data_IF_012070010672
#
_entry.id   IF_012070010672
#
_cell.length_a   1.000
_cell.length_b   1.000
_cell.length_c   1.000
_cell.angle_alpha   90.00
_cell.angle_beta   90.00
_cell.angle_gamma   90.00
#
_symmetry.space_group_name_H-M   'P 1'
#
loop_
_entity.id
_entity.type
_entity.pdbx_description
1 polymer ?
#
# COMPACT_ATOMS: atom_id res chain seq x y z
N UNK A 1 13.95 20.51 4.06
CA UNK A 1 12.79 19.91 4.55
C UNK A 1 11.54 20.31 5.29
N UNK A 2 11.68 21.74 5.28
CA UNK A 2 10.58 22.72 5.73
C UNK A 2 9.88 23.46 4.34
N UNK A 3 9.18 23.51 4.35
CA UNK A 3 8.39 24.20 3.45
C UNK A 3 7.95 25.40 3.68
N UNK A 4 7.87 26.69 3.33
CA UNK A 4 6.89 27.57 4.12
C UNK A 4 5.48 27.97 2.75
N UNK A 5 4.52 27.79 4.10
CA UNK A 5 2.90 28.30 3.40
C UNK A 5 2.55 28.94 4.81
N UNK A 6 1.74 30.01 4.07
CA UNK A 6 1.01 30.55 5.14
C UNK A 6 1.19 30.73 6.96
N UNK A 7 2.72 31.40 6.38
CA UNK A 7 3.18 31.95 7.61
C UNK A 7 3.58 30.44 8.62
N UNK A 8 3.74 29.61 7.83
CA UNK A 8 3.86 27.84 8.85
C UNK A 8 5.17 27.46 8.49
N UNK A 9 5.55 27.20 8.95
CA UNK A 9 6.80 25.90 8.52
C UNK A 9 6.34 24.55 8.48
N UNK A 10 6.24 24.00 7.48
CA UNK A 10 5.96 22.46 7.06
C UNK A 10 6.94 21.60 7.05
N UNK A 11 7.00 20.88 7.63
CA UNK A 11 7.81 19.28 7.66
C UNK A 11 7.12 18.25 6.53
N UNK A 12 7.90 18.43 5.54
CA UNK A 12 7.37 17.05 5.04
C UNK A 12 8.30 15.89 4.37
N UNK A 13 9.24 15.59 5.81
CA UNK A 13 10.47 15.04 5.95
C UNK A 13 9.82 12.87 5.70
N UNK A 14 8.65 12.91 6.16
CA UNK A 14 8.06 11.56 5.83
C UNK A 14 7.78 11.21 4.54
N UNK A 15 7.14 12.25 3.67
CA UNK A 15 6.83 12.02 2.30
C UNK A 15 8.28 12.28 1.40
N UNK A 16 9.40 13.25 1.76
CA UNK A 16 11.05 13.26 1.26
C UNK A 16 11.60 11.58 1.70
N UNK A 17 11.35 10.79 2.35
CA UNK A 17 12.39 9.30 3.04
C UNK A 17 11.34 8.36 2.28
N UNK A 18 9.81 8.54 2.23
CA UNK A 18 9.52 7.29 1.25
C UNK A 18 10.12 7.93 -0.52
N UNK A 19 9.92 8.94 -0.76
CA UNK A 19 10.52 9.21 -2.25
C UNK A 19 11.70 8.86 -2.56
N UNK A 20 12.86 9.12 -1.33
CA UNK A 20 14.22 8.59 -1.19
C UNK A 20 14.01 7.74 -1.25
N UNK A 21 13.66 6.49 -0.83
CA UNK A 21 13.83 4.94 -0.58
C UNK A 21 13.86 4.33 -1.23
N UNK A 22 12.03 5.03 -2.22
CA UNK A 22 11.95 4.10 -3.32
C UNK A 22 12.85 4.37 -4.30
N UNK A 23 13.34 5.66 -4.58
CA UNK A 23 14.51 5.75 -5.89
C UNK A 23 15.28 5.28 -5.46
N UNK A 24 15.88 4.57 -4.39
CA UNK A 24 17.19 4.05 -3.92
C UNK A 24 16.78 2.39 -3.99
N UNK A 25 15.60 2.14 -4.22
CA UNK A 25 15.66 0.90 -4.14
C UNK A 25 16.28 0.06 -5.40
N UNK A 26 16.45 -0.80 -5.27
CA UNK A 26 17.54 -2.12 -6.56
C UNK A 26 16.52 -3.61 -6.54
N UNK A 27 16.06 -3.75 -5.63
CA UNK A 27 15.57 -5.30 -5.82
C UNK A 27 14.27 -5.65 -5.70
N UNK A 28 13.66 -5.06 -4.77
CA UNK A 28 12.01 -4.88 -4.30
C UNK A 28 12.07 -3.61 -3.13
N UNK A 29 10.36 -3.58 -3.45
CA UNK A 29 9.98 -2.96 -2.33
C UNK A 29 8.43 -3.83 -1.99
N UNK A 30 8.49 -4.02 -0.68
CA UNK A 30 7.39 -4.27 0.07
C UNK A 30 6.42 -3.20 1.29
N UNK A 31 5.01 -3.13 0.86
CA UNK A 31 4.30 -1.79 1.66
C UNK A 31 3.42 -2.61 2.01
N UNK A 32 3.12 -2.61 4.00
CA UNK A 32 1.65 -2.59 4.22
C UNK A 32 1.49 -1.36 4.19
N UNK A 33 0.09 -0.45 4.04
CA UNK A 33 -0.34 0.74 4.30
C UNK A 33 -1.89 0.43 4.29
N UNK A 34 -2.55 1.36 5.56
CA UNK A 34 -4.33 1.21 5.65
C UNK A 34 -4.63 2.19 4.18
N UNK A 35 -3.86 2.81 3.82
CA UNK A 35 -4.61 3.44 2.29
C UNK A 35 -3.37 3.75 1.35
N UNK A 36 -3.68 3.64 0.12
CA UNK A 36 -2.75 3.81 -1.10
C UNK A 36 -3.46 4.42 -1.92
N UNK A 37 -3.29 6.10 -1.78
CA UNK A 37 -3.95 6.46 -2.76
C UNK A 37 -3.06 8.07 -2.90
N UNK A 38 -2.94 8.65 -4.08
CA UNK A 38 -2.00 9.76 -4.92
C UNK A 38 -1.70 9.79 -6.10
N UNK A 39 -0.92 11.05 -6.58
CA UNK A 39 -0.49 10.84 -7.50
C UNK A 39 -1.78 11.44 -9.21
N UNK A 40 -2.42 12.31 -7.87
CA UNK A 40 -4.13 12.11 -8.80
C UNK A 40 -3.87 13.00 -9.97
N UNK A 41 -2.51 14.08 -10.31
CA UNK A 41 -2.21 15.24 -11.15
C UNK A 41 -1.94 13.86 -12.78
N UNK A 42 -2.13 13.12 -12.28
CA UNK A 42 -1.57 11.84 -13.47
C UNK A 42 -2.43 10.46 -13.53
N UNK A 43 -3.71 10.79 -12.98
CA UNK A 43 -4.76 9.96 -13.10
C UNK A 43 -5.26 10.58 -14.53
N UNK A 44 -6.08 9.08 -15.09
CA UNK A 44 -6.54 9.74 -16.60
C UNK A 44 -8.57 10.73 -15.83
N UNK A 45 -8.96 10.39 -15.10
CA UNK A 45 -9.95 11.84 -14.66
C UNK A 45 -9.60 12.06 -13.24
N UNK A 46 -10.64 12.98 -12.69
CA UNK A 46 -10.32 13.67 -11.43
C UNK A 46 -8.82 14.32 -10.96
N UNK A 47 -8.08 14.93 -12.10
CA UNK A 47 -6.82 15.17 -11.72
C UNK A 47 -6.36 15.96 -10.69
N UNK A 48 -7.40 17.12 -10.72
CA UNK A 48 -7.82 17.65 -9.46
C UNK A 48 -8.02 17.25 -7.95
N UNK A 49 -8.20 16.38 -7.95
CA UNK A 49 -8.79 15.38 -6.51
C UNK A 49 -7.77 15.69 -5.26
N UNK A 50 -6.79 16.86 -5.44
CA UNK A 50 -5.86 17.27 -4.24
C UNK A 50 -5.05 16.44 -3.78
N UNK A 51 -4.52 15.07 -4.47
CA UNK A 51 -3.95 13.68 -3.86
C UNK A 51 -2.88 13.67 -4.47
N UNK A 52 -2.00 14.95 -4.64
CA UNK A 52 -0.95 15.04 -5.01
C UNK A 52 0.52 14.50 -4.37
N UNK A 53 0.81 13.43 -3.35
CA UNK A 53 1.99 12.87 -3.19
C UNK A 53 2.21 11.98 -3.86
N UNK A 54 3.40 12.16 -4.20
CA UNK A 54 4.33 11.38 -5.18
C UNK A 54 4.51 9.81 -5.15
N UNK A 55 3.77 8.99 -3.85
CA UNK A 55 4.23 7.60 -4.07
C UNK A 55 3.68 6.72 -4.81
N UNK A 56 2.79 6.62 -5.44
CA UNK A 56 2.51 5.87 -6.06
C UNK A 56 3.08 6.17 -7.56
N UNK A 57 3.60 7.39 -8.03
CA UNK A 57 3.81 7.89 -9.22
C UNK A 57 5.39 7.03 -9.15
N UNK A 58 5.94 7.39 -7.85
CA UNK A 58 7.48 6.87 -8.06
C UNK A 58 7.61 5.76 -8.16
N UNK A 59 6.82 4.45 -7.19
CA UNK A 59 7.00 3.16 -7.31
C UNK A 59 6.86 3.04 -9.13
N UNK A 60 5.76 3.41 -9.88
CA UNK A 60 5.57 3.17 -11.04
C UNK A 60 6.83 3.62 -11.82
N UNK A 61 7.54 4.87 -11.80
CA UNK A 61 8.68 4.90 -12.81
C UNK A 61 10.12 4.56 -12.43
N UNK A 62 10.07 3.64 -10.97
CA UNK A 62 11.16 2.99 -10.60
C UNK A 62 10.77 1.70 -11.15
N UNK A 63 9.64 1.24 -11.81
CA UNK A 63 9.53 -0.32 -12.23
C UNK A 63 9.43 0.32 -13.31
N UNK A 64 8.93 0.89 -14.29
CA UNK A 64 8.94 1.48 -15.53
C UNK A 64 10.58 1.64 -15.95
N UNK A 65 11.27 2.16 -14.90
CA UNK A 65 12.95 2.38 -14.65
C UNK A 65 13.85 0.94 -15.04
N UNK A 66 13.14 -0.01 -14.01
CA UNK A 66 13.71 -1.56 -14.19
C UNK A 66 13.59 -2.56 -15.22
N UNK A 67 12.27 -1.88 -15.68
CA UNK A 67 11.90 -2.82 -17.02
C UNK A 67 12.83 -2.31 -18.21
N UNK A 68 12.95 -0.58 -18.14
CA UNK A 68 13.63 -0.34 -19.48
C UNK A 68 15.28 -0.74 -19.08
N UNK A 69 16.01 -1.18 -17.74
CA UNK A 69 17.27 -1.38 -17.89
C UNK A 69 17.26 -3.44 -17.59
N UNK A 70 16.04 -3.78 -18.18
CA UNK A 70 16.28 -5.38 -18.26
C UNK A 70 16.68 -6.09 -16.62
N UNK A 71 16.35 -5.16 -15.84
CA UNK A 71 16.84 -5.49 -13.81
C UNK A 71 15.59 -5.92 -13.55
N UNK A 72 15.92 -7.28 -13.04
CA UNK A 72 14.40 -7.81 -11.98
C UNK A 72 14.37 -6.88 -10.90
N UNK A 73 12.62 -6.62 -10.62
CA UNK A 73 12.61 -6.02 -9.97
C UNK A 73 10.69 -5.87 -9.85
N UNK A 74 10.68 -5.75 -7.96
CA UNK A 74 9.31 -6.29 -7.93
C UNK A 74 8.55 -5.56 -6.78
N UNK A 75 7.39 -5.00 -6.59
CA UNK A 75 6.62 -4.16 -5.56
C UNK A 75 5.53 -4.99 -5.37
N UNK A 76 5.01 -5.40 -3.74
CA UNK A 76 4.28 -5.75 -3.26
C UNK A 76 3.82 -4.96 -2.43
N UNK A 77 2.21 -4.45 -2.60
CA UNK A 77 1.37 -3.72 -1.76
C UNK A 77 0.07 -4.28 -1.05
N UNK A 78 0.25 -4.29 0.25
CA UNK A 78 -0.73 -4.97 0.92
C UNK A 78 -1.63 -3.82 1.62
N UNK A 79 -3.05 -3.93 1.40
CA UNK A 79 -3.88 -2.48 1.65
C UNK A 79 -5.16 -3.97 1.99
N UNK A 80 -5.82 -3.11 3.23
CA UNK A 80 -7.23 -3.30 3.56
C UNK A 80 -8.65 -3.66 2.51
N UNK A 81 -9.04 -4.97 2.83
CA UNK A 81 -10.02 -4.71 1.56
C UNK A 81 -10.87 -3.94 1.50
N UNK A 82 -11.64 -3.04 2.26
CA UNK A 82 -12.02 -2.21 2.20
C UNK A 82 -11.52 -0.98 3.85
N UNK A 83 -11.44 0.48 4.12
CA UNK A 83 -11.34 1.26 5.22
C UNK A 83 -12.01 0.71 6.22
N UNK A 84 -11.55 1.09 7.34
CA UNK A 84 -12.07 0.92 8.53
C UNK A 84 -13.75 1.23 8.85
N UNK A 85 -14.76 0.66 9.43
CA UNK A 85 -16.08 1.33 9.31
C UNK A 85 -17.24 0.53 8.79
N UNK A 86 -18.08 0.62 9.56
CA UNK A 86 -19.55 -0.33 9.30
C UNK A 86 -19.67 -0.09 7.96
N UNK A 87 -20.02 -0.79 6.52
CA UNK A 87 -20.46 -0.40 5.38
C UNK A 87 -22.34 -0.05 5.30
N UNK A 88 -22.78 -0.06 6.67
CA UNK A 88 -24.19 0.18 6.50
C UNK A 88 -24.83 1.24 7.32
N UNK A 89 -23.70 2.27 8.27
CA UNK A 89 -24.33 3.42 8.93
C UNK A 89 -24.09 4.79 8.51
N UNK A 90 -25.16 5.42 9.11
CA UNK A 90 -25.22 7.36 8.45
C UNK A 90 -23.94 7.89 8.47
N UNK A 91 -23.19 7.95 8.97
CA UNK A 91 -21.71 8.41 8.83
C UNK A 91 -21.20 7.51 8.00
N UNK A 92 -22.00 6.35 6.97
CA UNK A 92 -20.97 5.69 6.22
C UNK A 92 -22.20 5.74 4.73
N UNK A 93 -23.57 6.53 4.75
CA UNK A 93 -24.12 6.58 3.44
C UNK A 93 -23.39 7.61 2.84
N UNK A 94 -22.34 7.86 2.64
CA UNK A 94 -21.59 8.21 1.36
C UNK A 94 -21.07 7.22 0.85
N UNK A 95 -22.55 7.10 0.12
CA UNK A 95 -22.14 6.24 -1.21
C UNK A 95 -20.77 6.82 -1.68
N UNK A 96 -21.00 7.99 -2.17
CA UNK A 96 -19.91 9.25 -2.64
C UNK A 96 -18.53 8.71 -1.82
N UNK A 97 -18.37 8.95 -0.47
CA UNK A 97 -17.24 8.61 -0.18
C UNK A 97 -16.36 7.29 -0.68
N UNK A 98 -16.98 6.20 -0.03
CA UNK A 98 -16.57 4.64 -0.85
C UNK A 98 -16.66 4.80 -2.17
N UNK A 99 -17.43 5.14 -3.16
CA UNK A 99 -17.20 5.57 -4.57
C UNK A 99 -16.15 6.44 -5.03
N UNK A 100 -15.99 7.47 -4.19
CA UNK A 100 -14.56 8.10 -4.26
C UNK A 100 -13.23 7.72 -3.72
N UNK A 101 -13.13 6.78 -2.88
CA UNK A 101 -11.87 5.77 -2.41
C UNK A 101 -12.16 5.22 -3.31
N UNK A 102 -12.91 4.00 -3.84
CA UNK A 102 -12.40 3.13 -4.36
C UNK A 102 -12.01 3.77 -6.12
N UNK A 103 -13.07 4.71 -6.47
CA UNK A 103 -12.90 5.44 -7.61
C UNK A 103 -11.07 6.26 -7.89
N UNK A 104 -10.91 6.34 -6.47
CA UNK A 104 -9.52 7.28 -6.59
C UNK A 104 -8.19 6.41 -6.42
N UNK A 105 -8.77 5.28 -5.60
CA UNK A 105 -7.39 4.15 -5.30
C UNK A 105 -7.62 3.33 -6.70
N UNK A 106 -8.85 3.14 -7.62
CA UNK A 106 -8.61 2.41 -8.69
C UNK A 106 -7.64 3.57 -9.98
N UNK A 107 -8.47 4.93 -9.63
CA UNK A 107 -7.20 5.74 -10.37
C UNK A 107 -5.86 5.95 -10.38
N UNK A 108 -5.67 5.69 -9.04
CA UNK A 108 -4.39 5.48 -8.45
C UNK A 108 -3.74 3.57 -9.36
N UNK A 109 -4.09 2.93 -8.87
CA UNK A 109 -3.70 1.31 -9.13
C UNK A 109 -3.58 1.64 -10.96
N UNK A 110 -4.70 2.06 -11.73
CA UNK A 110 -5.06 2.27 -13.44
C UNK A 110 -3.85 3.29 -13.61
N UNK A 111 -3.46 4.32 -13.04
CA UNK A 111 -2.60 4.71 -13.43
C UNK A 111 -0.57 4.02 -13.26
N UNK A 112 -0.63 3.84 -12.17
CA UNK A 112 0.63 2.54 -12.14
C UNK A 112 0.57 1.51 -13.59
N UNK A 113 -0.88 0.74 -12.91
CA UNK A 113 -0.15 -0.08 -14.14
C UNK A 113 -0.53 0.24 -15.87
N UNK A 114 -0.97 1.52 -15.96
CA UNK A 114 -0.79 1.67 -17.13
C UNK A 114 0.94 2.75 -17.87
N UNK A 115 1.61 2.98 -16.64
CA UNK A 115 2.62 3.06 -17.03
C UNK A 115 3.66 2.06 -17.17
N UNK A 116 3.21 0.76 -15.96
CA UNK A 116 3.99 -0.29 -16.14
C UNK A 116 4.05 -0.84 -17.48
N UNK A 117 2.06 -1.00 -18.14
CA UNK A 117 2.04 -1.81 -19.75
C UNK A 117 2.95 -1.12 -20.37
N UNK A 118 2.68 0.27 -20.52
CA UNK A 118 3.29 1.16 -21.51
C UNK A 118 4.68 0.84 -21.50
N UNK A 119 5.62 1.07 -20.36
CA UNK A 119 7.12 0.49 -20.49
C UNK A 119 7.38 -0.89 -21.12
N UNK A 120 6.67 -1.90 -20.93
CA UNK A 120 6.45 -3.39 -20.90
C UNK A 120 6.37 -3.39 -22.83
N UNK A 121 5.73 -2.65 -23.38
CA UNK A 121 5.01 -2.40 -24.38
C UNK A 121 6.47 -1.76 -25.47
N UNK A 122 6.75 -0.83 -24.82
CA UNK A 122 8.18 0.07 -25.16
C UNK A 122 9.34 -1.16 -25.33
N UNK A 123 9.74 -1.87 -24.62
CA UNK A 123 10.65 -2.94 -24.13
C UNK A 123 10.33 -4.08 -25.47
N UNK A 124 9.52 -4.01 -25.74
CA UNK A 124 9.21 -5.58 -26.56
C UNK A 124 8.52 -6.74 -25.78
N UNK A 125 8.34 -6.31 -24.38
CA UNK A 125 7.84 -7.54 -23.91
C UNK A 125 6.43 -8.02 -23.28
N UNK A 126 6.22 -8.17 -24.73
CA UNK A 126 4.56 -8.50 -24.83
C UNK A 126 3.98 -9.87 -24.10
N UNK A 127 4.89 -10.51 -23.75
CA UNK A 127 4.85 -12.10 -23.29
C UNK A 127 4.72 -11.74 -21.29
N UNK A 128 4.88 -10.33 -20.91
CA UNK A 128 5.42 -10.11 -19.49
C UNK A 128 4.17 -9.64 -19.53
N UNK A 129 3.46 -9.81 -17.98
CA UNK A 129 2.17 -9.55 -17.16
C UNK A 129 2.74 -7.78 -16.42
N UNK A 130 1.90 -7.06 -16.29
CA UNK A 130 2.25 -5.99 -15.34
C UNK A 130 2.24 -6.50 -13.92
N UNK A 131 1.58 -7.37 -13.78
CA UNK A 131 1.72 -8.14 -12.33
C UNK A 131 2.84 -8.91 -11.59
N UNK A 132 3.69 -9.23 -13.09
CA UNK A 132 4.87 -9.60 -12.53
C UNK A 132 6.36 -8.65 -11.86
N UNK A 133 5.77 -7.26 -12.19
CA UNK A 133 6.25 -6.26 -11.13
C UNK A 133 5.27 -5.76 -10.04
N UNK A 134 4.10 -5.37 -10.27
CA UNK A 134 3.83 -5.00 -9.29
C UNK A 134 2.37 -5.56 -9.21
N UNK A 135 2.02 -5.86 -7.41
CA UNK A 135 0.91 -6.66 -7.25
C UNK A 135 0.48 -6.30 -5.95
N UNK A 136 -0.96 -6.24 -5.59
CA UNK A 136 -1.66 -5.58 -4.52
C UNK A 136 -2.06 -6.60 -3.81
N UNK A 137 -1.94 -6.86 -2.72
CA UNK A 137 -3.03 -7.93 -2.06
C UNK A 137 -3.89 -7.65 -0.55
N UNK A 138 -4.96 -8.27 -0.01
CA UNK A 138 -5.47 -7.63 1.18
C UNK A 138 -5.12 -9.28 2.00
N UNK A 139 -5.99 -8.70 3.40
CA UNK A 139 -5.17 -9.85 4.22
C UNK A 139 -6.58 -10.18 4.42
N UNK A 140 -7.24 -12.05 4.21
CA UNK A 140 -8.54 -12.45 5.10
C UNK A 140 -8.04 -13.49 5.52
N UNK A 141 -9.12 -14.13 6.91
CA UNK A 141 -8.82 -15.28 7.26
C UNK A 141 -10.19 -15.80 7.15
N UNK A 142 -10.25 -17.32 7.31
CA UNK A 142 -11.44 -18.11 7.25
C UNK A 142 -10.98 -19.39 8.18
N UNK A 143 -11.98 -19.54 9.16
CA UNK A 143 -12.00 -20.40 10.48
C UNK A 143 -12.66 -21.92 9.95
N UNK A 144 -12.33 -23.00 10.32
CA UNK A 144 -13.03 -24.23 10.35
C UNK A 144 -14.03 -25.07 11.58
N UNK A 145 -13.29 -24.48 12.66
CA UNK A 145 -13.92 -25.24 13.95
C UNK A 145 -13.94 -23.86 15.17
N UNK A 146 -15.55 -23.17 15.33
CA UNK A 146 -15.58 -23.38 17.23
C UNK A 146 -17.28 -23.50 16.99
N UNK A 147 -17.58 -24.25 18.16
CA UNK A 147 -18.87 -24.15 18.18
C UNK A 147 -19.37 -22.39 18.45
N UNK A 148 -20.06 -21.80 17.82
CA UNK A 148 -20.65 -20.84 17.53
C UNK A 148 -21.78 -20.75 18.51
N UNK A 149 -21.89 -19.90 19.57
CA UNK A 149 -23.10 -19.84 20.58
C UNK A 149 -24.51 -19.63 19.88
N UNK A 150 -25.36 -20.05 20.14
CA UNK A 150 -26.26 -19.89 19.52
C UNK A 150 -26.99 -17.82 19.89
N UNK A 151 -27.55 -17.78 18.59
CA UNK A 151 -27.13 -16.31 18.37
C UNK A 151 -28.58 -15.40 19.29
N UNK A 152 -28.29 -14.99 19.71
CA UNK A 152 -29.47 -14.07 20.78
C UNK A 152 -30.55 -13.61 20.49
N UNK A 153 -30.45 -13.46 18.92
CA UNK A 153 -31.23 -12.28 18.56
C UNK A 153 -32.28 -12.58 17.40
N UNK A 154 -33.29 -12.35 16.90
CA UNK A 154 -33.77 -11.87 15.75
C UNK A 154 -33.23 -11.68 14.37
N UNK A 155 -32.10 -10.95 14.42
CA UNK A 155 -31.30 -10.11 13.44
C UNK A 155 -31.51 -10.91 11.68
N UNK A 156 -32.29 -9.80 10.60
CA UNK A 156 -32.08 -10.54 9.57
C UNK A 156 -31.10 -11.61 8.97
N UNK A 157 -31.54 -12.40 8.23
CA UNK A 157 -30.48 -13.87 8.02
C UNK A 157 -29.76 -13.17 6.84
N UNK A 158 -29.91 -11.94 5.91
CA UNK A 158 -29.28 -11.66 5.16
C UNK A 158 -28.19 -10.56 5.57
N UNK A 159 -27.62 -10.03 7.11
CA UNK A 159 -27.18 -8.79 7.51
C UNK A 159 -25.60 -9.32 7.10
N UNK A 160 -24.79 -8.33 6.52
CA UNK A 160 -23.35 -8.39 6.47
C UNK A 160 -22.84 -9.80 7.37
N UNK A 161 -23.06 -8.99 8.79
CA UNK A 161 -22.82 -9.85 10.03
C UNK A 161 -23.12 -10.87 10.09
N UNK A 162 -24.11 -11.75 9.86
CA UNK A 162 -24.66 -12.92 9.42
C UNK A 162 -24.15 -13.91 8.54
N UNK A 163 -23.76 -13.09 7.50
CA UNK A 163 -23.16 -13.95 6.11
C UNK A 163 -21.13 -13.85 6.41
N UNK A 164 -21.14 -13.08 7.34
CA UNK A 164 -19.73 -13.24 7.90
C UNK A 164 -19.32 -14.19 8.79
N UNK A 165 -20.55 -14.23 9.91
CA UNK A 165 -20.57 -15.59 10.63
C UNK A 165 -21.02 -17.12 10.42
N UNK A 166 -21.91 -16.70 8.84
CA UNK A 166 -21.84 -18.04 8.28
C UNK A 166 -20.87 -18.33 7.51
N UNK A 167 -20.31 -18.11 6.70
CA UNK A 167 -18.87 -18.32 5.78
C UNK A 167 -17.78 -18.38 6.73
N UNK A 168 -17.75 -17.76 8.11
CA UNK A 168 -16.76 -17.70 8.45
C UNK A 168 -15.52 -16.87 8.00
N UNK A 169 -15.65 -16.16 7.81
CA UNK A 169 -14.28 -15.49 7.09
C UNK A 169 -14.52 -14.18 6.96
N UNK A 170 -13.66 -13.31 7.05
CA UNK A 170 -13.70 -11.75 7.48
C UNK A 170 -12.31 -11.60 7.08
N UNK A 171 -12.18 -9.88 7.31
CA UNK A 171 -10.63 -9.51 6.54
C UNK A 171 -10.18 -9.55 7.99
N UNK A 172 -8.28 -9.61 7.77
CA UNK A 172 -7.78 -9.10 8.87
C UNK A 172 -7.29 -8.01 8.52
N UNK A 173 -7.37 -6.90 9.17
CA UNK A 173 -7.52 -5.36 8.86
C UNK A 173 -6.28 -5.03 8.46
N UNK A 174 -5.74 -4.20 7.87
CA UNK A 174 -4.33 -4.17 7.53
C UNK A 174 -4.09 -2.21 8.12
N UNK A 175 -3.89 -2.14 8.98
CA UNK A 175 -4.01 -0.87 9.87
C UNK A 175 -2.43 -0.25 9.84
N UNK A 176 -1.45 -1.15 8.99
CA UNK A 176 0.38 -0.63 9.01
C UNK A 176 -0.11 0.09 8.47
N UNK A 177 1.55 0.54 8.81
CA UNK A 177 1.79 1.79 7.52
C UNK A 177 3.44 1.94 7.62
N UNK A 178 4.09 1.05 6.80
CA UNK A 178 5.27 0.42 6.72
C UNK A 178 5.53 0.28 5.44
N UNK A 179 6.96 0.29 5.02
CA UNK A 179 7.84 0.28 3.80
C UNK A 179 8.99 -0.36 3.80
N UNK A 180 9.42 -2.01 3.56
CA UNK A 180 10.26 -2.31 3.62
C UNK A 180 11.20 -1.93 2.31
N UNK A 181 12.51 -2.07 1.75
CA UNK A 181 13.35 -1.59 0.54
C UNK A 181 14.52 -3.21 0.75
N UNK A 182 14.41 -3.96 0.09
CA UNK A 182 15.96 -4.92 -0.43
C UNK A 182 16.09 -5.81 0.62
N UNK A 183 15.39 -5.56 1.70
CA UNK A 183 15.76 -6.54 2.70
C UNK A 183 16.51 -5.65 3.68
N UNK A 184 16.92 -4.55 3.22
CA UNK A 184 17.89 -3.98 3.86
C UNK A 184 17.54 -2.47 4.93
N UNK A 185 16.29 -1.63 4.69
CA UNK A 185 16.13 -0.36 5.02
C UNK A 185 14.64 -0.78 5.13
N UNK A 186 13.93 0.00 6.51
CA UNK A 186 12.73 -0.42 7.01
C UNK A 186 12.51 1.08 7.22
N UNK A 187 10.76 1.41 6.86
CA UNK A 187 10.38 2.58 7.63
C UNK A 187 8.62 2.27 8.36
N UNK A 188 8.88 2.57 9.61
CA UNK A 188 7.57 2.07 10.39
C UNK A 188 6.89 3.57 10.63
N UNK A 189 5.51 3.74 10.77
CA UNK A 189 5.34 5.26 11.49
C UNK A 189 3.85 5.14 11.65
N UNK A 190 2.76 6.22 11.60
CA UNK A 190 1.76 6.73 11.52
C UNK A 190 1.17 6.96 10.46
N UNK A 191 2.21 7.58 9.39
CA UNK A 191 1.43 7.81 7.86
C UNK A 191 1.34 7.33 7.12
N UNK A 192 -0.09 7.17 6.65
CA UNK A 192 -0.70 6.73 5.81
C UNK A 192 -0.53 7.03 4.42
N UNK A 193 -0.71 5.79 3.30
CA UNK A 193 -0.15 6.72 2.32
C UNK A 193 -1.59 7.56 1.36
N UNK A 194 -1.30 8.66 1.78
CA UNK A 194 -2.54 9.50 1.46
C UNK A 194 -2.26 11.12 1.28
N UNK A 195 -2.90 11.65 0.80
CA UNK A 195 -2.82 13.22 0.91
C UNK A 195 -3.13 13.64 2.67
N UNK A 196 -3.50 13.19 3.52
CA UNK A 196 -3.56 13.38 4.72
C UNK A 196 -2.88 13.18 5.57
N UNK A 197 -2.24 12.29 5.49
CA UNK A 197 -0.56 11.87 6.38
C UNK A 197 0.33 12.95 5.75
N UNK A 198 0.88 12.71 4.04
CA UNK A 198 1.91 13.01 3.34
C UNK A 198 1.97 14.66 3.04
N UNK A 199 0.97 15.17 3.51
CA UNK A 199 0.99 16.80 2.89
C UNK A 199 1.78 17.48 4.07
N UNK A 200 1.55 16.93 5.24
CA UNK A 200 2.54 17.83 6.50
C UNK A 200 1.90 18.92 6.87
N UNK A 201 0.62 19.45 6.23
CA UNK A 201 -0.27 20.51 6.59
C UNK A 201 -1.47 20.28 7.46
N UNK A 202 -1.69 18.61 7.28
CA UNK A 202 -3.28 18.50 7.16
C UNK A 202 -2.94 17.37 8.39
N UNK A 203 -2.86 15.96 9.09
CA UNK A 203 -2.36 15.36 9.64
C UNK A 203 -1.17 15.84 10.59
N UNK A 204 -0.97 15.41 11.77
CA UNK A 204 0.17 15.48 12.42
C UNK A 204 0.99 13.90 12.35
N UNK A 205 1.80 13.44 11.81
CA UNK A 205 2.68 12.30 11.35
C UNK A 205 4.02 12.01 12.40
N UNK A 206 4.60 11.19 12.55
CA UNK A 206 5.72 10.37 12.96
C UNK A 206 6.24 9.07 12.44
N UNK A 207 7.57 8.64 11.84
CA UNK A 207 7.81 7.72 10.93
C UNK A 207 9.46 7.65 11.33
N UNK A 208 10.15 6.35 11.44
CA UNK A 208 11.30 5.95 11.76
C UNK A 208 11.55 5.02 10.85
N UNK A 209 12.88 5.72 9.97
CA UNK A 209 13.68 4.67 9.09
C UNK A 209 15.07 4.16 9.63
N UNK A 210 15.11 2.86 9.30
CA UNK A 210 16.42 2.02 9.56
C UNK A 210 16.81 1.27 9.03
N UNK A 211 18.14 0.98 9.15
CA UNK A 211 18.47 0.26 8.68
C UNK A 211 19.99 -0.71 9.26
N UNK A 212 20.85 -1.73 9.16
CA UNK A 212 21.97 -2.51 9.80
C UNK A 212 22.85 -2.00 8.67
N UNK A 213 23.91 -1.68 9.21
CA UNK A 213 25.36 -1.25 8.60
C UNK A 213 25.61 -2.12 8.19
N UNK A 214 25.90 -3.38 8.98
CA UNK A 214 26.68 -4.69 8.92
C UNK A 214 25.39 -5.79 7.59
N UNK A 215 24.83 -5.37 7.33
CA UNK A 215 23.52 -6.30 6.91
C UNK A 215 23.01 -5.39 5.67
N UNK A 216 23.95 -5.41 4.54
CA UNK A 216 23.45 -4.62 3.47
C UNK A 216 23.89 -5.45 2.22
N UNK A 217 22.85 -4.83 0.53
CA UNK A 217 23.81 -5.64 -0.34
C UNK A 217 25.33 -5.37 -0.59
N UNK A 218 25.97 -3.83 -0.54
CA UNK A 218 27.08 -3.67 -0.65
C UNK A 218 28.49 -4.60 0.39
N UNK A 219 27.34 -4.69 1.56
CA UNK A 219 28.54 -5.54 2.36
C UNK A 219 28.76 -6.50 2.49
N UNK A 220 27.76 -7.75 1.54
CA UNK A 220 27.57 -8.86 1.70
C UNK A 220 27.88 -9.35 0.67
N UNK A 221 28.02 -10.98 0.44
CA UNK A 221 28.22 -11.98 -0.28
C UNK A 221 26.66 -12.81 -0.89
N UNK A 222 26.04 -11.55 -0.41
CA UNK A 222 24.77 -11.97 -1.35
C UNK A 222 23.93 -11.40 -0.03
N UNK A 223 21.89 -11.87 -0.48
CA UNK A 223 21.28 -10.99 0.35
C UNK A 223 21.37 -10.96 1.70
N UNK A 224 20.80 -9.35 2.56
CA UNK A 224 20.75 -8.90 3.85
C UNK A 224 20.17 -9.98 3.99
N UNK A 225 20.84 -10.32 5.58
CA UNK A 225 20.00 -11.21 6.57
C UNK A 225 19.99 -10.93 8.04
N UNK A 226 19.69 -9.33 8.12
CA UNK A 226 19.21 -8.69 8.96
C UNK A 226 17.64 -8.97 9.68
N UNK A 227 17.82 -8.25 10.52
CA UNK A 227 16.23 -7.62 11.43
C UNK A 227 15.21 -7.41 10.03
N UNK A 228 15.50 -6.02 9.15
CA UNK A 228 14.78 -5.49 8.34
C UNK A 228 13.65 -6.56 7.19
N UNK A 229 13.91 -7.66 7.54
CA UNK A 229 12.95 -8.72 6.60
C UNK A 229 11.22 -8.76 6.14
N UNK A 230 11.08 -8.83 5.29
CA UNK A 230 9.28 -8.98 5.34
C UNK A 230 8.66 -10.19 6.31
N UNK A 231 7.70 -9.73 6.84
CA UNK A 231 7.55 -11.11 7.33
C UNK A 231 6.63 -11.66 6.62
N UNK A 232 6.56 -11.67 5.40
CA UNK A 232 6.19 -12.47 4.12
C UNK A 232 5.70 -14.23 4.90
N UNK A 233 6.39 -14.71 5.59
CA UNK A 233 6.40 -15.83 6.08
C UNK A 233 4.89 -15.68 7.16
N UNK A 234 4.38 -14.93 7.65
CA UNK A 234 3.53 -14.69 8.98
C UNK A 234 2.23 -14.82 7.44
N UNK A 235 2.05 -14.17 6.33
CA UNK A 235 0.65 -14.38 5.98
C UNK A 235 1.30 -15.15 4.39
N UNK A 236 1.87 -15.95 4.33
CA UNK A 236 2.14 -17.30 3.60
C UNK A 236 1.71 -18.39 4.22
N UNK A 237 2.06 -18.60 5.44
CA UNK A 237 1.70 -20.07 5.50
C UNK A 237 0.58 -20.28 7.51
N UNK A 238 -0.06 -20.20 6.40
CA UNK A 238 -0.91 -21.21 7.58
C UNK A 238 -2.24 -21.70 7.25
N UNK A 239 -1.94 -22.34 5.88
CA UNK A 239 -2.63 -23.42 5.45
C UNK A 239 -2.12 -25.15 5.73
N UNK A 240 -2.71 -25.80 6.92
CA UNK A 240 -2.31 -26.70 6.74
C UNK A 240 -3.79 -27.48 7.73
#
# INVERSE_FOLDING_TARGET
NLVCAKNLQIDKSIHNAYVKAIRSAQHFIYIENQYFIGSSYYWSSHKGAGAENLIPIELAIKIARKIAAREPFAAYIIIPMWPEGNPTTAPMQEILYWQSFYLFKGQTMSMMYKIIADALRKEGLDDAHPQDYLNFYCLGKREVTAEVPAPTSHSNENSPLRLAQKFRRFMIYVHSKGMIIDDEFVLIGSANINQRSLDGLRDTEIAMGAYQPHHSWAGSQGPPRGQARPPLFTHLCRSG
#
